data_IF_137483415519
#
_entry.id   IF_137483415519
#
_cell.length_a   1.000
_cell.length_b   1.000
_cell.length_c   1.000
_cell.angle_alpha   90.00
_cell.angle_beta   90.00
_cell.angle_gamma   90.00
#
_symmetry.space_group_name_H-M   'P 1'
#
loop_
_entity.id
_entity.type
_entity.pdbx_description
1 polymer ?
#
# COMPACT_ATOMS: atom_id res chain seq x y z
N UNK A 1 28.05 5.29 -10.82
CA UNK A 1 27.41 5.66 -12.18
C UNK A 1 26.34 4.37 -11.91
N UNK A 2 26.01 3.46 -11.58
CA UNK A 2 24.27 2.79 -12.36
C UNK A 2 23.41 3.78 -11.55
N UNK A 3 23.22 3.67 -9.77
CA UNK A 3 22.72 4.14 -8.64
C UNK A 3 22.37 5.37 -8.86
N UNK A 4 23.64 6.04 -9.08
CA UNK A 4 23.27 7.48 -9.53
C UNK A 4 22.49 7.68 -10.38
N UNK A 5 22.44 7.36 -11.65
CA UNK A 5 21.84 7.75 -13.08
C UNK A 5 20.29 7.00 -12.91
N UNK A 6 20.20 5.72 -12.40
CA UNK A 6 18.81 5.44 -12.16
C UNK A 6 18.15 6.49 -11.27
N UNK A 7 18.66 6.89 -10.09
CA UNK A 7 18.22 8.11 -9.45
C UNK A 7 17.65 9.29 -10.04
N UNK A 8 18.86 10.24 -10.67
CA UNK A 8 18.67 10.89 -11.80
C UNK A 8 17.23 10.76 -12.70
N UNK A 9 17.35 9.33 -13.36
CA UNK A 9 15.91 9.30 -14.30
C UNK A 9 14.75 8.88 -13.76
N UNK A 10 14.70 8.48 -12.65
CA UNK A 10 14.04 7.65 -12.23
C UNK A 10 13.12 9.15 -11.28
N UNK A 11 13.61 10.32 -11.08
CA UNK A 11 12.94 11.12 -10.35
C UNK A 11 13.03 12.26 -11.08
N UNK A 12 12.97 12.04 -12.77
CA UNK A 12 12.76 13.15 -13.39
C UNK A 12 13.82 14.66 -13.48
N UNK A 13 14.95 14.03 -12.92
CA UNK A 13 16.30 15.19 -12.56
C UNK A 13 16.15 15.92 -11.63
N UNK A 14 15.01 15.11 -10.36
CA UNK A 14 14.38 16.56 -9.03
C UNK A 14 15.19 15.91 -8.04
N UNK A 15 16.15 14.59 -7.73
CA UNK A 15 16.93 14.47 -7.06
C UNK A 15 17.93 14.17 -7.50
N UNK A 16 19.19 14.89 -7.31
CA UNK A 16 20.60 14.74 -7.66
C UNK A 16 21.50 14.72 -6.73
N UNK A 17 22.01 13.47 -6.84
CA UNK A 17 23.10 13.10 -5.85
C UNK A 17 24.42 12.86 -6.58
N UNK A 18 25.54 13.54 -6.32
CA UNK A 18 27.07 13.29 -6.52
C UNK A 18 27.35 12.18 -6.60
N UNK A 19 28.12 11.27 -7.23
CA UNK A 19 29.39 10.39 -6.97
C UNK A 19 29.91 10.65 -5.20
N UNK A 20 30.52 11.99 -5.22
CA UNK A 20 30.69 12.22 -3.81
C UNK A 20 30.34 12.22 -2.75
N UNK A 21 28.93 11.75 -2.56
CA UNK A 21 27.87 12.03 -1.82
C UNK A 21 27.24 10.78 -1.21
N UNK A 22 27.19 10.15 -3.01
CA UNK A 22 26.21 8.33 -2.91
C UNK A 22 27.43 7.90 -1.92
N UNK A 23 28.43 7.61 -2.81
CA UNK A 23 29.36 6.62 -2.12
C UNK A 23 29.80 6.48 -0.79
N UNK A 24 30.04 7.57 -0.13
CA UNK A 24 29.65 7.44 1.58
C UNK A 24 28.57 7.39 2.26
N UNK A 25 27.73 7.93 1.91
CA UNK A 25 25.97 7.52 1.82
C UNK A 25 25.69 5.74 2.04
N UNK A 26 26.48 4.85 0.76
CA UNK A 26 26.41 3.61 0.78
C UNK A 26 27.38 3.19 1.81
N UNK A 27 28.26 3.38 1.76
CA UNK A 27 29.33 2.71 3.31
C UNK A 27 28.74 2.91 4.75
N UNK A 28 28.41 4.18 4.71
CA UNK A 28 27.62 4.18 5.69
C UNK A 28 26.54 3.18 6.15
N UNK A 29 25.42 3.36 5.01
CA UNK A 29 24.35 2.16 5.24
C UNK A 29 25.13 0.73 5.31
N UNK A 30 26.16 0.20 4.77
CA UNK A 30 26.69 -0.93 4.55
C UNK A 30 27.55 -1.04 5.96
N UNK A 31 28.13 -0.19 6.73
CA UNK A 31 28.16 -0.49 8.54
C UNK A 31 26.94 -0.60 9.48
N UNK A 32 26.23 -0.27 9.00
CA UNK A 32 24.96 -0.46 9.28
C UNK A 32 24.20 -1.55 9.41
N UNK A 33 24.50 -2.26 8.45
CA UNK A 33 24.49 -3.41 7.38
C UNK A 33 23.00 -3.36 7.10
N UNK A 34 22.72 -2.24 6.88
CA UNK A 34 20.97 -1.93 6.05
C UNK A 34 21.58 -2.88 4.83
N UNK A 35 23.01 -2.33 4.19
CA UNK A 35 23.24 -2.98 2.69
C UNK A 35 24.23 -3.87 3.09
N UNK A 36 24.34 -4.88 2.07
CA UNK A 36 25.69 -5.94 1.66
C UNK A 36 25.97 -4.89 0.32
N UNK A 37 27.64 -5.35 0.25
CA UNK A 37 27.99 -5.55 -1.33
C UNK A 37 29.12 -6.90 -1.65
N UNK A 38 28.39 -7.15 -2.72
CA UNK A 38 29.63 -7.66 -3.61
C UNK A 38 30.49 -7.48 -4.80
N UNK A 39 31.51 -7.94 -4.71
CA UNK A 39 32.46 -7.29 -5.83
C UNK A 39 32.97 -8.69 -7.05
N UNK A 40 32.68 -7.58 -8.45
CA UNK A 40 32.77 -8.62 -9.27
C UNK A 40 34.41 -8.99 -10.01
N UNK A 41 34.44 -10.27 -9.78
CA UNK A 41 35.80 -10.96 -10.02
C UNK A 41 36.97 -10.34 -11.14
N UNK A 42 35.62 -10.70 -11.96
CA UNK A 42 36.27 -11.35 -13.72
C UNK A 42 35.52 -9.49 -14.30
N UNK A 43 36.57 -9.03 -15.08
CA UNK A 43 36.60 -7.73 -15.59
C UNK A 43 36.57 -6.53 -15.19
N UNK A 44 35.97 -5.75 -15.34
CA UNK A 44 36.03 -4.09 -14.26
C UNK A 44 35.92 -4.25 -13.47
N UNK A 45 36.38 -4.05 -11.98
CA UNK A 45 35.82 -4.37 -11.07
C UNK A 45 34.73 -3.40 -10.95
N UNK A 46 33.91 -4.00 -10.11
CA UNK A 46 32.20 -3.28 -10.03
C UNK A 46 31.77 -3.66 -8.55
N UNK A 47 31.15 -2.75 -7.84
CA UNK A 47 30.61 -3.33 -6.62
C UNK A 47 29.08 -3.25 -6.89
N UNK A 48 28.69 -4.43 -6.50
CA UNK A 48 27.25 -4.05 -6.43
C UNK A 48 26.59 -4.07 -5.15
N UNK A 49 25.41 -3.40 -4.58
CA UNK A 49 24.94 -3.12 -3.27
C UNK A 49 23.62 -4.25 -3.45
N UNK A 50 23.07 -4.64 -2.57
CA UNK A 50 21.92 -5.42 -2.02
C UNK A 50 21.33 -5.07 -0.98
N UNK A 51 20.07 -4.70 -0.84
CA UNK A 51 19.44 -4.61 0.72
C UNK A 51 19.80 -5.89 1.76
N UNK A 52 19.82 -5.88 2.54
CA UNK A 52 19.82 -6.59 3.77
C UNK A 52 18.26 -6.57 3.86
N UNK A 53 17.57 -8.23 5.17
CA UNK A 53 16.54 -8.29 5.52
C UNK A 53 16.40 -7.45 6.50
N UNK A 54 17.63 -7.17 7.04
CA UNK A 54 17.05 -5.69 8.42
C UNK A 54 17.01 -4.65 7.53
N UNK A 55 17.76 -4.09 6.54
CA UNK A 55 17.66 -2.90 5.50
C UNK A 55 16.21 -2.75 4.67
N UNK A 56 15.43 -3.83 4.82
CA UNK A 56 14.24 -4.07 4.26
C UNK A 56 12.80 -3.88 5.35
N UNK A 57 13.38 -3.79 6.50
CA UNK A 57 12.44 -3.48 7.75
C UNK A 57 12.58 -2.07 7.98
N UNK A 58 13.73 -1.59 7.76
CA UNK A 58 13.90 -0.16 8.05
C UNK A 58 13.33 0.48 6.63
N UNK A 59 13.76 0.37 5.69
CA UNK A 59 13.06 0.80 4.14
C UNK A 59 11.52 0.52 4.43
N UNK A 60 10.68 -0.73 4.84
CA UNK A 60 9.39 -0.21 5.09
C UNK A 60 9.25 0.44 5.30
N UNK A 61 9.51 0.77 6.91
CA UNK A 61 9.26 1.75 8.37
C UNK A 61 9.18 2.87 7.59
N UNK A 62 10.50 3.22 7.23
CA UNK A 62 10.33 4.74 6.61
C UNK A 62 9.37 5.05 5.42
N UNK A 63 9.54 4.25 4.49
CA UNK A 63 8.49 4.56 3.04
C UNK A 63 7.13 4.46 3.61
N UNK A 64 6.76 3.92 4.89
CA UNK A 64 5.65 3.66 5.32
C UNK A 64 5.00 4.79 6.11
N UNK A 65 6.36 5.26 6.83
CA UNK A 65 5.99 6.50 7.76
C UNK A 65 5.68 7.77 6.28
N UNK A 66 6.90 7.73 5.25
CA UNK A 66 6.51 8.77 4.70
C UNK A 66 5.54 8.63 3.49
N UNK A 67 4.75 7.76 3.41
CA UNK A 67 3.78 7.26 2.36
C UNK A 67 2.87 8.49 3.67
N UNK A 68 2.80 7.50 4.67
CA UNK A 68 1.32 8.38 5.74
C UNK A 68 1.45 9.60 6.07
N UNK A 69 2.80 10.41 5.97
CA UNK A 69 3.10 11.85 6.05
C UNK A 69 2.26 12.26 4.51
N UNK A 70 2.80 12.24 4.05
CA UNK A 70 2.43 12.81 2.08
C UNK A 70 1.23 12.77 2.28
N UNK A 71 0.50 11.43 3.18
CA UNK A 71 -1.35 11.18 2.84
C UNK A 71 -1.40 11.88 3.46
N UNK A 72 -1.59 12.51 4.68
CA UNK A 72 -1.64 13.71 6.16
C UNK A 72 -1.65 15.19 5.74
N UNK A 73 -0.81 15.44 4.80
CA UNK A 73 -0.31 17.01 4.30
C UNK A 73 -0.76 17.24 3.15
N UNK A 74 -0.97 16.10 2.22
CA UNK A 74 -1.42 16.39 0.76
C UNK A 74 -2.76 17.02 0.59
N UNK A 75 -3.73 17.52 1.65
CA UNK A 75 -4.83 18.43 1.82
C UNK A 75 -4.31 19.83 1.60
N UNK A 76 -3.13 20.09 2.31
CA UNK A 76 -2.69 21.31 2.26
C UNK A 76 -1.50 22.17 1.41
N UNK A 77 -1.55 20.92 0.07
CA UNK A 77 -1.33 21.03 -1.34
C UNK A 77 -2.28 20.19 -2.07
N UNK A 78 -2.21 21.05 -3.73
CA UNK A 78 -2.75 20.48 -4.62
C UNK A 78 -2.42 19.18 -4.99
N UNK A 79 -2.05 18.98 -4.26
CA UNK A 79 -2.00 17.24 -4.41
C UNK A 79 -2.55 16.05 -4.24
N UNK A 80 -3.23 15.06 -5.37
CA UNK A 80 -3.85 13.88 -4.66
C UNK A 80 -2.88 13.15 -4.14
N UNK A 81 -2.95 12.36 -3.39
CA UNK A 81 -2.12 11.16 -2.57
C UNK A 81 -3.24 9.47 -3.12
N UNK A 82 -3.12 9.12 -3.51
CA UNK A 82 -3.49 7.52 -3.90
C UNK A 82 -3.11 6.81 -3.60
N UNK A 83 -2.61 5.88 -2.77
CA UNK A 83 -1.62 4.75 -1.80
C UNK A 83 -2.68 3.77 -2.11
N UNK A 84 -1.70 2.66 -3.37
CA UNK A 84 -2.85 1.85 -3.89
C UNK A 84 -2.12 0.70 -2.42
N UNK A 85 -3.39 0.57 -1.96
CA UNK A 85 -3.41 -0.30 -0.43
C UNK A 85 -4.30 -1.42 -1.04
N UNK A 86 -4.23 -1.88 -2.43
CA UNK A 86 -4.25 -3.18 -2.84
C UNK A 86 -3.11 -4.43 -2.49
N UNK A 87 -2.02 -3.57 -2.30
CA UNK A 87 -0.36 -4.24 -2.10
C UNK A 87 0.47 -4.23 -1.08
N UNK A 88 -0.62 -3.45 -0.15
CA UNK A 88 0.53 -3.18 0.88
C UNK A 88 -0.44 -2.24 2.03
N UNK A 89 -0.70 -3.06 3.42
CA UNK A 89 -1.10 -3.00 4.49
C UNK A 89 -0.16 -2.03 5.51
N UNK A 90 -0.85 -0.87 5.81
CA UNK A 90 -0.04 0.06 6.89
C UNK A 90 -0.37 0.05 8.14
N UNK A 91 0.61 -0.29 8.91
CA UNK A 91 0.47 -0.86 10.37
C UNK A 91 -0.14 0.61 11.41
N UNK A 92 -0.93 0.99 11.78
CA UNK A 92 -1.89 1.85 12.08
C UNK A 92 -1.34 2.21 13.33
N UNK A 93 -0.53 1.78 14.23
CA UNK A 93 0.14 1.67 15.25
C UNK A 93 1.81 2.69 15.28
N UNK A 94 2.40 2.18 13.64
CA UNK A 94 3.33 2.57 13.39
C UNK A 94 3.38 3.54 12.15
N UNK A 95 2.70 3.43 11.48
CA UNK A 95 2.68 3.15 10.05
C UNK A 95 3.54 2.38 8.96
N UNK A 96 3.99 1.03 9.39
CA UNK A 96 5.24 0.40 8.73
C UNK A 96 4.37 -0.47 7.73
N UNK A 97 4.89 -0.36 6.02
CA UNK A 97 4.61 -0.82 4.98
C UNK A 97 4.68 -2.54 4.93
N UNK A 98 3.62 -3.25 5.13
CA UNK A 98 3.41 -4.74 5.21
C UNK A 98 2.61 -5.59 3.57
N UNK A 99 3.45 -5.97 3.02
CA UNK A 99 3.13 -6.57 2.20
C UNK A 99 2.19 -7.86 1.89
N UNK A 100 1.01 -7.62 1.54
CA UNK A 100 -0.43 -8.34 1.86
C UNK A 100 0.35 -10.13 1.20
N UNK A 101 0.58 -9.84 0.11
CA UNK A 101 1.00 -10.80 -0.96
C UNK A 101 1.92 -12.19 -0.13
N UNK A 102 2.74 -11.19 1.02
CA UNK A 102 3.11 -12.78 2.02
C UNK A 102 2.92 -12.47 2.86
N UNK A 103 1.91 -12.56 3.75
CA UNK A 103 1.10 -12.04 4.64
C UNK A 103 0.71 -13.63 5.29
N UNK A 104 2.15 -13.90 5.85
CA UNK A 104 1.79 -15.11 7.52
C UNK A 104 1.86 -14.20 8.35
N UNK A 105 2.65 -12.91 8.08
CA UNK A 105 2.73 -12.24 9.74
C UNK A 105 1.62 -11.73 10.43
N UNK A 106 1.17 -12.39 11.38
CA UNK A 106 0.04 -11.81 12.67
C UNK A 106 0.51 -10.61 13.01
N UNK A 107 1.83 -10.13 13.46
CA UNK A 107 1.89 -8.91 14.37
C UNK A 107 3.11 -8.24 13.60
N UNK A 108 3.30 -6.93 13.51
CA UNK A 108 4.23 -6.24 12.97
C UNK A 108 4.92 -5.99 13.36
N UNK A 109 6.33 -6.74 12.44
CA UNK A 109 7.69 -6.64 12.93
C UNK A 109 8.25 -5.23 13.46
N UNK A 110 7.86 -4.39 13.16
CA UNK A 110 8.56 -3.30 13.79
C UNK A 110 7.95 -2.92 15.47
N UNK A 111 6.59 -2.61 15.43
CA UNK A 111 5.93 -2.02 16.39
C UNK A 111 5.33 -3.30 17.72
N UNK A 112 4.63 -4.59 16.75
CA UNK A 112 4.22 -5.57 17.66
C UNK A 112 2.97 -5.99 17.59
N UNK A 113 2.50 -4.58 17.07
CA UNK A 113 0.94 -4.67 16.76
C UNK A 113 0.36 -5.65 16.12
N UNK A 114 -0.96 -6.18 16.74
CA UNK A 114 -1.82 -7.41 16.27
C UNK A 114 -2.58 -6.99 14.77
N UNK A 115 -2.03 -7.32 13.74
CA UNK A 115 -2.84 -7.15 12.54
C UNK A 115 -3.60 -7.56 11.98
N UNK A 116 -3.46 -9.19 11.87
CA UNK A 116 -4.63 -10.27 11.93
C UNK A 116 -6.22 -9.57 12.08
N UNK A 117 -6.10 -9.07 13.41
CA UNK A 117 -7.41 -8.33 13.83
C UNK A 117 -8.27 -7.38 12.73
N UNK A 118 -7.26 -6.40 12.10
CA UNK A 118 -7.93 -5.61 10.61
C UNK A 118 -8.76 -6.36 9.85
N UNK A 119 -7.49 -7.64 9.35
CA UNK A 119 -7.86 -8.37 7.91
C UNK A 119 -9.30 -9.52 8.73
N UNK A 120 -9.50 -9.69 9.55
CA UNK A 120 -10.60 -10.57 10.22
C UNK A 120 -11.79 -9.70 9.83
N UNK A 121 -11.95 -8.37 10.33
CA UNK A 121 -12.91 -7.56 10.23
C UNK A 121 -13.17 -7.65 8.55
N UNK A 122 -12.32 -7.32 7.83
CA UNK A 122 -12.35 -7.16 6.30
C UNK A 122 -13.19 -8.59 6.13
N UNK A 123 -12.44 -9.93 6.28
CA UNK A 123 -12.97 -11.02 6.02
C UNK A 123 -14.18 -11.09 6.07
N UNK A 124 -14.96 -10.75 7.41
CA UNK A 124 -16.26 -10.99 8.74
C UNK A 124 -16.88 -10.01 7.67
N UNK A 125 -16.86 -8.70 6.94
CA UNK A 125 -17.52 -8.19 6.26
C UNK A 125 -17.88 -8.35 4.96
N UNK A 126 -17.05 -8.86 4.30
CA UNK A 126 -16.95 -9.55 2.95
C UNK A 126 -17.83 -11.15 3.11
N UNK A 127 -18.19 -11.66 4.33
CA UNK A 127 -18.56 -13.11 4.14
C UNK A 127 -19.86 -12.77 4.63
N UNK A 128 -20.13 -11.71 5.12
CA UNK A 128 -21.52 -11.04 5.79
C UNK A 128 -22.34 -10.99 4.12
N UNK A 129 -21.81 -9.93 3.50
CA UNK A 129 -22.02 -9.77 2.48
C UNK A 129 -22.70 -10.59 1.05
N UNK A 130 -21.43 -11.44 0.94
CA UNK A 130 -21.15 -12.80 0.58
C UNK A 130 -22.56 -13.61 0.43
N UNK A 131 -22.51 -14.41 1.84
CA UNK A 131 -23.53 -14.88 1.97
C UNK A 131 -25.21 -14.36 2.26
N UNK A 132 -24.91 -13.36 2.50
CA UNK A 132 -26.21 -12.23 2.68
C UNK A 132 -27.25 -12.05 1.23
N UNK A 133 -26.41 -11.77 0.50
CA UNK A 133 -26.64 -11.06 -0.64
C UNK A 133 -26.43 -11.68 -2.19
N UNK A 134 -25.92 -13.14 -1.82
CA UNK A 134 -25.32 -14.07 -2.22
C UNK A 134 -24.61 -13.75 -3.79
N UNK A 135 -23.39 -13.22 -3.42
CA UNK A 135 -22.84 -12.34 -4.21
C UNK A 135 -21.37 -13.19 -4.95
N UNK A 136 -21.48 -13.77 -6.11
CA UNK A 136 -19.82 -14.12 -6.72
C UNK A 136 -18.50 -13.69 -6.44
N UNK A 137 -18.43 -12.29 -6.50
CA UNK A 137 -17.33 -11.31 -6.66
C UNK A 137 -17.86 -10.13 -5.84
N UNK A 138 -16.99 -9.90 -5.39
CA UNK A 138 -16.94 -8.53 -3.95
C UNK A 138 -15.50 -8.43 -3.62
N UNK A 139 -14.86 -7.03 -3.02
CA UNK A 139 -14.24 -6.68 -1.98
C UNK A 139 -14.78 -5.66 -1.36
N UNK A 140 -14.08 -5.82 0.40
CA UNK A 140 -14.22 -4.47 1.22
C UNK A 140 -12.71 -3.99 1.23
N UNK A 141 -12.62 -2.94 1.05
CA UNK A 141 -11.43 -2.26 1.49
C UNK A 141 -11.56 -1.62 2.68
N UNK A 142 -10.80 -1.30 3.68
CA UNK A 142 -10.02 -0.67 4.74
C UNK A 142 -9.46 0.49 4.35
N UNK A 143 -9.93 1.81 4.06
CA UNK A 143 -8.94 3.18 4.42
C UNK A 143 -9.22 3.29 5.45
N UNK A 144 -8.52 4.74 5.63
CA UNK A 144 -7.82 5.51 6.97
C UNK A 144 -9.44 5.55 7.57
N UNK A 145 -9.06 6.12 8.66
CA UNK A 145 -10.61 6.54 9.68
C UNK A 145 -11.65 5.65 9.93
N UNK A 146 -11.31 4.15 9.66
CA UNK A 146 -12.39 2.95 9.61
C UNK A 146 -13.01 3.16 8.21
N UNK A 147 -12.64 3.71 7.14
CA UNK A 147 -13.81 3.68 5.90
C UNK A 147 -13.81 2.35 5.27
N UNK A 148 -15.25 1.43 5.20
CA UNK A 148 -15.02 0.43 4.52
C UNK A 148 -15.36 1.47 3.04
N UNK A 149 -14.71 0.68 2.04
CA UNK A 149 -15.03 1.02 0.59
C UNK A 149 -15.67 -0.46 0.01
N UNK A 150 -16.93 -0.86 -0.04
CA UNK A 150 -17.50 -1.89 -0.83
C UNK A 150 -17.86 -1.54 -2.60
N UNK A 151 -17.05 -2.72 -3.05
CA UNK A 151 -16.78 -3.15 -3.99
C UNK A 151 -17.52 -4.07 -4.84
N UNK A 152 -18.74 -3.92 -5.35
CA UNK A 152 -19.74 -5.05 -6.30
C UNK A 152 -19.60 -4.70 -7.27
N UNK A 153 -20.01 -6.24 -8.23
CA UNK A 153 -20.12 -5.94 -9.61
C UNK A 153 -20.97 -5.11 -10.35
N UNK A 154 -20.60 -4.67 -11.11
CA UNK A 154 -22.19 -3.19 -11.44
C UNK A 154 -23.25 -3.85 -11.83
N UNK A 155 -23.71 -5.21 -11.79
CA UNK A 155 -24.84 -6.24 -11.85
C UNK A 155 -25.47 -6.33 -10.53
N UNK A 156 -24.92 -6.12 -9.57
CA UNK A 156 -25.61 -6.66 -8.05
C UNK A 156 -24.91 -4.98 -7.62
N UNK A 157 -25.11 -4.39 -7.51
CA UNK A 157 -25.19 -2.59 -7.41
C UNK A 157 -26.77 -2.45 -6.91
N UNK A 158 -27.51 -2.25 -7.95
CA UNK A 158 -28.72 -2.06 -7.91
C UNK A 158 -29.60 -3.30 -7.00
N UNK A 159 -29.07 -4.30 -6.98
CA UNK A 159 -30.12 -5.66 -6.20
C UNK A 159 -29.21 -5.47 -4.60
N UNK A 160 -28.76 -5.08 -4.59
CA UNK A 160 -28.09 -4.77 -2.88
C UNK A 160 -28.28 -3.36 -2.25
N UNK A 161 -28.24 -1.97 -3.34
CA UNK A 161 -29.03 -1.16 -2.71
C UNK A 161 -30.35 -0.59 -2.54
N UNK A 162 -31.15 -1.67 -2.17
CA UNK A 162 -32.50 -1.35 -1.90
C UNK A 162 -32.35 -0.61 0.08
N UNK A 163 -33.11 0.38 0.52
CA UNK A 163 -33.37 0.60 1.89
C UNK A 163 -33.15 -0.21 2.46
N UNK A 164 -33.97 -1.58 2.73
CA UNK A 164 -33.56 -2.86 3.66
C UNK A 164 -32.31 -3.21 4.11
N UNK A 165 -31.33 -3.66 2.61
CA UNK A 165 -29.99 -3.59 2.88
C UNK A 165 -29.31 -2.82 2.93
N UNK A 166 -29.12 -1.45 2.78
CA UNK A 166 -28.49 -0.73 3.67
C UNK A 166 -28.80 -1.03 4.68
N UNK A 167 -29.38 -0.61 5.30
CA UNK A 167 -29.95 -0.33 6.81
C UNK A 167 -29.05 -1.91 7.84
N UNK A 168 -28.85 -2.93 6.87
CA UNK A 168 -28.69 -3.88 7.43
C UNK A 168 -26.97 -4.11 7.56
N UNK A 169 -26.48 -3.69 5.95
CA UNK A 169 -24.92 -3.27 5.66
C UNK A 169 -24.78 -2.53 7.17
N UNK A 170 -25.23 -1.06 7.02
CA UNK A 170 -25.11 -0.42 8.27
C UNK A 170 -24.28 -0.90 9.37
N UNK A 171 -25.80 -1.44 9.94
CA UNK A 171 -26.03 -1.74 11.17
C UNK A 171 -24.81 -2.73 11.70
N UNK A 172 -24.45 -4.12 10.69
CA UNK A 172 -23.70 -4.95 10.49
C UNK A 172 -22.20 -4.44 10.40
N UNK A 173 -21.51 -3.11 9.44
CA UNK A 173 -20.42 -2.82 9.71
C UNK A 173 -20.24 -1.87 10.61
N UNK A 174 -21.42 -0.91 11.49
CA UNK A 174 -21.22 -0.64 12.44
C UNK A 174 -20.81 -1.36 14.02
N UNK A 175 -21.24 -2.38 13.74
CA UNK A 175 -20.88 -3.37 15.02
C UNK A 175 -19.11 -4.26 14.43
N UNK A 176 -18.77 -4.43 13.55
CA UNK A 176 -17.53 -4.49 13.04
C UNK A 176 -16.25 -3.30 13.13
N UNK A 177 -17.29 -2.49 13.03
CA UNK A 177 -16.64 -0.87 14.07
C UNK A 177 -15.73 0.10 12.89
N UNK A 178 -16.67 -0.10 11.72
CA UNK A 178 -16.34 0.92 10.52
C UNK A 178 -17.15 2.10 10.78
N UNK A 179 -16.16 3.63 10.54
CA UNK A 179 -16.73 4.51 10.79
C UNK A 179 -17.43 5.19 9.95
N UNK A 180 -17.11 5.05 8.45
CA UNK A 180 -17.47 5.05 7.25
C UNK A 180 -18.17 3.95 5.93
N UNK A 181 -19.01 4.41 5.79
CA UNK A 181 -19.19 2.78 4.51
C UNK A 181 -19.50 3.49 3.58
N UNK A 182 -18.73 2.94 2.45
CA UNK A 182 -19.11 3.71 1.23
C UNK A 182 -19.10 2.67 -0.39
N UNK A 183 -20.06 2.53 -1.39
CA UNK A 183 -19.65 2.23 -2.10
C UNK A 183 -19.17 2.48 -3.41
N UNK A 184 -17.98 1.62 -4.32
CA UNK A 184 -17.52 1.73 -5.13
C UNK A 184 -18.33 2.06 -6.05
N UNK A 185 -18.87 3.35 -7.00
CA UNK A 185 -19.63 3.45 -8.17
C UNK A 185 -19.28 2.52 -9.71
N UNK A 186 -18.14 2.71 -9.73
CA UNK A 186 -17.10 2.13 -11.00
C UNK A 186 -17.43 0.57 -10.72
N UNK A 187 -17.55 0.07 -9.32
CA UNK A 187 -17.85 -1.41 -8.99
C UNK A 187 -16.74 -2.30 -8.94
N UNK A 188 -16.64 -3.71 -8.82
CA UNK A 188 -15.68 -4.73 -9.01
C UNK A 188 -14.71 -4.64 -10.48
N UNK A 189 -13.76 -4.05 -10.41
CA UNK A 189 -12.85 -4.85 -11.06
C UNK A 189 -11.80 -5.43 -11.25
N UNK A 190 -11.00 -6.43 -11.79
CA UNK A 190 -10.30 -7.69 -12.13
C UNK A 190 -8.93 -6.50 -12.99
N UNK A 191 -7.66 -6.68 -12.01
CA UNK A 191 -6.52 -5.83 -12.31
C UNK A 191 -6.82 -3.93 -12.66
N UNK A 192 -7.11 -3.55 -11.56
CA UNK A 192 -6.57 -2.29 -11.29
C UNK A 192 -4.83 -1.09 -11.61
N UNK A 193 -4.22 -2.02 -12.42
CA UNK A 193 -2.95 -1.99 -12.54
C UNK A 193 -3.24 -1.29 -14.24
N UNK A 194 -3.68 -0.88 -14.78
CA UNK A 194 -3.78 -0.80 -15.79
C UNK A 194 -4.59 0.63 -16.19
N UNK A 195 -5.53 1.27 -15.43
CA UNK A 195 -6.04 2.04 -16.07
C UNK A 195 -5.72 3.71 -16.07
N UNK A 196 -4.75 3.72 -14.89
CA UNK A 196 -3.83 5.26 -14.83
C UNK A 196 -3.10 5.36 -16.54
N UNK A 197 -2.84 4.76 -17.15
CA UNK A 197 -1.93 5.15 -18.00
C UNK A 197 -2.75 5.48 -19.50
N UNK A 198 -3.91 5.77 -19.00
CA UNK A 198 -4.50 6.21 -20.35
C UNK A 198 -5.24 8.12 -20.63
N UNK A 199 -4.73 8.27 -19.53
CA UNK A 199 -5.42 9.62 -19.42
C UNK A 199 -4.34 11.08 -19.82
N UNK A 200 -3.53 10.61 -20.53
CA UNK A 200 -2.37 11.47 -20.90
C UNK A 200 -1.58 11.84 -22.23
N UNK A 201 -2.48 11.63 -23.21
CA UNK A 201 -2.19 11.72 -24.64
C UNK A 201 -3.37 12.00 -25.61
N UNK A 202 -3.73 13.03 -25.56
CA UNK A 202 -4.77 13.58 -26.67
C UNK A 202 -4.86 15.60 -26.08
N UNK A 203 -3.51 16.45 -26.42
CA UNK A 203 -4.02 18.11 -26.37
C UNK A 203 -3.21 18.50 -27.05
#
# INVERSE_FOLDING_TARGET
YQIAKDLLDQTHEMLIIEEGTLYPILRKLEDDRIVNSEREKEGRKRKFYYITVYGEKIYNYLSGFYSKLTEAIAPLFDVSVDLTQNKYLYCPACANKIDIQNLEAKYCDVCGHYIEKELDVIREAESFLRNTYNLSQLRVRLHEGKLARIELMPKDIMRVMTNENIENIKIKFKQLGFCYITIDLEGFRTGSLNEVLTFNEEE
#
